data_IF_393472504586
#
_entry.id   IF_393472504586
#
_cell.length_a   1.000
_cell.length_b   1.000
_cell.length_c   1.000
_cell.angle_alpha   90.00
_cell.angle_beta   90.00
_cell.angle_gamma   90.00
#
_symmetry.space_group_name_H-M   'P 1'
#
loop_
_entity.id
_entity.type
_entity.pdbx_description
1 polymer ?
#
# COMPACT_ATOMS: atom_id res chain seq x y z
N UNK A 1 14.50 -5.60 -10.47
CA UNK A 1 13.36 -5.34 -11.81
C UNK A 1 12.11 -5.84 -11.25
N UNK A 2 10.84 -5.39 -11.34
CA UNK A 2 9.53 -5.79 -11.22
C UNK A 2 8.68 -5.63 -12.50
N UNK A 3 9.02 -5.61 -13.61
CA UNK A 3 8.13 -5.98 -15.24
C UNK A 3 7.07 -4.86 -15.40
N UNK A 4 6.09 -5.34 -15.68
CA UNK A 4 4.71 -4.36 -16.65
C UNK A 4 4.14 -5.29 -15.51
N UNK A 5 3.13 -4.01 -15.11
CA UNK A 5 2.38 -3.95 -13.57
C UNK A 5 1.14 -4.69 -14.05
N UNK A 6 1.07 -5.88 -13.80
CA UNK A 6 -0.53 -6.62 -14.54
C UNK A 6 -2.09 -5.90 -14.09
N UNK A 7 -2.50 -5.79 -14.67
CA UNK A 7 -3.55 -4.72 -15.26
C UNK A 7 -4.70 -4.75 -13.94
N UNK A 8 -4.62 -5.72 -13.23
CA UNK A 8 -5.97 -6.68 -12.11
C UNK A 8 -5.13 -6.23 -10.90
N UNK A 9 -3.76 -5.58 -11.34
CA UNK A 9 -3.02 -5.10 -9.77
C UNK A 9 -3.29 -3.33 -9.65
N UNK A 10 -3.42 -2.94 -10.40
CA UNK A 10 -3.82 -1.28 -10.64
C UNK A 10 -5.41 -1.19 -9.83
N UNK A 11 -6.21 -2.11 -11.01
CA UNK A 11 -7.44 -2.06 -10.43
C UNK A 11 -8.44 -2.44 -8.87
N UNK A 12 -6.59 -3.24 -7.93
CA UNK A 12 -6.72 -3.30 -6.86
C UNK A 12 -6.50 -2.15 -5.96
N UNK A 13 -5.51 -1.46 -6.78
CA UNK A 13 -5.11 -0.49 -5.51
C UNK A 13 -6.09 0.53 -5.85
N UNK A 14 -6.75 0.98 -6.94
CA UNK A 14 -7.47 2.30 -7.54
C UNK A 14 -9.06 1.90 -6.40
N UNK A 15 -9.39 0.78 -6.30
CA UNK A 15 -10.42 0.20 -5.74
C UNK A 15 -9.99 0.43 -3.74
N UNK A 16 -8.91 0.42 -3.63
CA UNK A 16 -8.11 0.50 -2.10
C UNK A 16 -8.11 1.96 -1.67
N UNK A 17 -7.95 3.05 -3.17
CA UNK A 17 -7.20 4.32 -2.51
C UNK A 17 -9.05 5.11 -2.84
N UNK A 18 -9.98 4.39 -3.48
CA UNK A 18 -11.85 4.81 -2.89
C UNK A 18 -11.81 4.46 -1.87
N UNK A 19 -11.71 3.78 -1.24
CA UNK A 19 -12.61 3.79 0.42
C UNK A 19 -11.74 4.34 1.05
N UNK A 20 -10.34 4.02 0.96
CA UNK A 20 -9.84 5.55 2.11
C UNK A 20 -9.53 6.98 2.13
N UNK A 21 -11.02 7.05 3.44
CA UNK A 21 -11.41 8.49 2.88
C UNK A 21 -10.95 9.56 4.15
N UNK A 22 -11.13 8.71 5.81
CA UNK A 22 -10.58 8.91 6.79
C UNK A 22 -9.17 8.33 7.14
N UNK A 23 -9.21 9.24 8.15
CA UNK A 23 -7.61 8.68 9.03
C UNK A 23 -7.73 7.27 9.59
N UNK A 24 -9.34 6.95 10.04
CA UNK A 24 -9.42 5.56 10.57
C UNK A 24 -9.37 4.56 9.35
N UNK A 25 -9.85 4.98 8.24
CA UNK A 25 -9.59 4.27 7.05
C UNK A 25 -8.28 3.39 6.36
N UNK A 26 -7.20 4.83 6.83
CA UNK A 26 -5.82 4.90 5.98
C UNK A 26 -5.37 4.11 7.66
N UNK A 27 -5.20 4.15 9.15
CA UNK A 27 -4.88 3.39 9.90
C UNK A 27 -5.33 1.77 9.81
N UNK A 28 -6.44 1.40 9.49
CA UNK A 28 -7.08 0.08 9.29
C UNK A 28 -6.55 -0.50 8.09
N UNK A 29 -6.03 0.26 7.08
CA UNK A 29 -5.20 -0.20 5.52
C UNK A 29 -3.94 -0.51 6.25
N UNK A 30 -3.51 0.48 6.82
CA UNK A 30 -1.84 0.47 7.19
C UNK A 30 -1.51 -0.94 7.57
N UNK A 31 -2.67 -1.48 8.91
CA UNK A 31 -2.31 -2.89 9.38
C UNK A 31 -2.67 -3.62 9.08
N UNK A 32 -3.50 -4.05 8.38
CA UNK A 32 -4.18 -5.01 6.71
C UNK A 32 -2.09 -5.06 5.63
N UNK A 33 -2.06 -4.24 5.46
CA UNK A 33 -1.26 -4.05 4.51
C UNK A 33 -0.04 -4.40 5.29
N UNK A 34 0.50 -3.48 6.20
CA UNK A 34 1.86 -4.32 6.92
C UNK A 34 1.62 -5.90 7.48
N UNK A 35 0.54 -6.26 7.71
CA UNK A 35 0.33 -7.89 8.30
C UNK A 35 0.52 -9.29 6.55
N UNK A 36 0.00 -8.48 5.78
CA UNK A 36 0.41 -8.70 4.40
C UNK A 36 1.74 -8.99 3.84
N UNK A 37 2.40 -7.64 3.84
CA UNK A 37 3.86 -7.61 3.39
C UNK A 37 4.70 -8.50 4.49
N UNK A 38 4.03 -8.51 5.75
CA UNK A 38 4.96 -9.35 6.31
C UNK A 38 5.14 -10.68 6.23
N UNK A 39 4.39 -11.46 5.27
CA UNK A 39 4.32 -12.93 5.05
C UNK A 39 4.23 -13.02 3.82
N UNK A 40 5.13 -11.81 2.63
CA UNK A 40 6.27 -11.98 1.46
C UNK A 40 7.33 -11.55 1.85
N UNK A 41 7.79 -13.43 1.79
CA UNK A 41 9.05 -13.37 1.84
C UNK A 41 10.54 -12.72 0.80
N UNK A 42 11.42 -11.66 1.09
CA UNK A 42 11.95 -11.08 0.07
C UNK A 42 11.14 -9.79 -0.78
N UNK A 43 10.14 -9.52 -0.03
CA UNK A 43 9.83 -8.00 -0.47
C UNK A 43 10.42 -6.80 -0.65
N UNK A 44 9.91 -6.69 -2.03
CA UNK A 44 11.13 -5.20 -2.40
C UNK A 44 9.74 -3.96 -2.21
N UNK A 45 10.25 -3.75 -0.95
CA UNK A 45 9.30 -2.44 -0.27
C UNK A 45 9.65 -1.15 -1.49
N UNK A 46 10.62 -0.89 -2.13
CA UNK A 46 10.75 0.68 -3.01
C UNK A 46 10.18 -0.21 -4.26
N UNK A 47 9.66 -1.16 -4.61
CA UNK A 47 9.15 -0.88 -5.89
C UNK A 47 7.43 -1.45 -5.50
N UNK A 48 7.11 -1.84 -4.40
CA UNK A 48 5.94 -1.37 -4.13
C UNK A 48 5.60 0.31 -3.97
N UNK A 49 6.20 0.78 -3.52
CA UNK A 49 6.15 2.12 -3.35
C UNK A 49 5.73 2.78 -4.41
N UNK A 50 6.56 2.67 -5.73
CA UNK A 50 6.51 2.96 -7.39
C UNK A 50 5.18 2.54 -7.71
N UNK A 51 4.44 1.36 -7.10
CA UNK A 51 3.13 1.24 -7.67
C UNK A 51 1.95 1.79 -7.70
N UNK A 52 1.85 2.82 -6.61
CA UNK A 52 1.40 4.23 -6.37
C UNK A 52 1.17 5.37 -7.57
N UNK A 53 2.57 4.79 -8.11
CA UNK A 53 2.61 6.21 -9.09
C UNK A 53 2.81 5.74 -10.58
N UNK A 54 3.02 4.33 -10.34
CA UNK A 54 3.00 3.44 -11.81
C UNK A 54 1.32 2.98 -12.25
N UNK A 55 0.35 3.20 -11.11
CA UNK A 55 -1.11 2.82 -11.16
C UNK A 55 -2.10 3.87 -11.02
N UNK A 56 -1.20 5.47 -10.93
CA UNK A 56 -1.97 6.72 -10.80
C UNK A 56 -3.02 6.99 -9.31
N UNK A 57 -2.74 6.36 -8.36
CA UNK A 57 -3.52 5.91 -6.96
C UNK A 57 -2.28 7.36 -6.33
N UNK A 58 -2.94 7.97 -5.05
CA UNK A 58 -2.25 8.85 -3.89
C UNK A 58 -2.18 8.17 -2.79
N UNK A 59 -2.20 6.92 -2.20
CA UNK A 59 -2.62 6.75 -0.93
C UNK A 59 -1.31 7.04 -0.08
N UNK A 60 -1.98 7.48 1.22
CA UNK A 60 -0.30 8.12 2.19
C UNK A 60 -0.11 6.80 2.80
N UNK A 61 -0.03 5.53 2.65
CA UNK A 61 0.85 4.59 3.49
C UNK A 61 2.18 4.29 2.55
N UNK A 62 2.91 4.36 3.19
CA UNK A 62 4.55 4.23 2.66
C UNK A 62 4.83 2.90 3.39
N UNK A 63 5.16 1.60 2.40
CA UNK A 63 5.72 0.73 2.88
C UNK A 63 7.37 0.42 3.57
N UNK A 64 7.69 -0.40 4.31
CA UNK A 64 8.39 0.26 4.94
C UNK A 64 9.04 -1.44 6.08
N UNK A 65 10.03 -1.76 5.86
CA UNK A 65 10.09 -2.87 7.01
C UNK A 65 9.53 -2.38 8.64
N UNK A 66 9.86 -1.08 9.03
CA UNK A 66 9.47 -0.82 9.74
C UNK A 66 8.48 0.61 9.59
N UNK A 67 7.04 0.09 8.99
CA UNK A 67 6.24 0.90 8.83
C UNK A 67 5.81 0.93 10.29
N UNK A 68 5.08 1.73 10.60
CA UNK A 68 4.69 1.90 11.86
C UNK A 68 2.91 2.91 11.52
N UNK A 69 2.22 2.17 11.87
CA UNK A 69 0.69 2.31 11.73
C UNK A 69 0.02 3.04 12.65
N UNK A 70 0.54 3.34 13.80
CA UNK A 70 0.16 4.19 15.20
C UNK A 70 0.11 5.74 14.43
N UNK A 71 0.62 5.91 13.37
CA UNK A 71 1.03 7.46 12.83
C UNK A 71 -0.09 7.98 12.22
N UNK A 72 -0.76 7.32 11.96
CA UNK A 72 -2.38 7.08 11.55
C UNK A 72 -3.41 7.78 11.84
N UNK A 73 -3.29 7.10 13.22
CA UNK A 73 -4.23 6.70 14.16
C UNK A 73 -4.28 8.32 14.60
N UNK A 74 -5.85 9.13 14.78
CA UNK A 74 -6.30 10.11 15.28
C UNK A 74 -6.44 10.25 16.59
#
# INVERSE_FOLDING_TARGET
>A
MGGIVAPGCCSGLKALDDVIKTNEDVWTACYCIKNRAAKIPGLYYDRINELLGICGTANPIKLSPSLDCSKYAS
#
